data_IF_604243710242
#
_entry.id   IF_604243710242
#
_cell.length_a   1.000
_cell.length_b   1.000
_cell.length_c   1.000
_cell.angle_alpha   90.00
_cell.angle_beta   90.00
_cell.angle_gamma   90.00
#
_symmetry.space_group_name_H-M   'P 1'
#
loop_
_entity.id
_entity.type
_entity.pdbx_description
1 polymer ?
#
# COMPACT_ATOMS: atom_id res chain seq x y z
N UNK A 1 -7.28 36.48 -20.60
CA UNK A 1 -7.11 35.55 -22.16
C UNK A 1 -6.63 34.78 -22.14
N UNK A 2 -7.74 33.71 -22.51
CA UNK A 2 -7.88 32.48 -22.80
C UNK A 2 -6.92 32.54 -24.39
N UNK A 3 -5.56 31.44 -23.87
CA UNK A 3 -5.08 30.96 -25.48
C UNK A 3 -3.78 29.90 -25.27
N UNK A 4 -4.31 28.77 -25.44
CA UNK A 4 -3.00 27.99 -26.07
C UNK A 4 -2.16 27.31 -25.11
N UNK A 5 -1.52 26.08 -25.29
CA UNK A 5 -1.68 25.07 -26.10
C UNK A 5 -1.98 23.97 -24.42
N UNK A 6 -2.92 23.57 -24.84
CA UNK A 6 -3.07 22.10 -24.30
C UNK A 6 -2.33 21.19 -25.88
N UNK A 7 -1.27 20.64 -25.42
CA UNK A 7 -0.74 19.59 -25.85
C UNK A 7 -0.90 18.42 -25.54
N UNK A 8 -1.78 17.71 -26.02
CA UNK A 8 -2.38 16.27 -25.33
C UNK A 8 -0.93 15.46 -25.86
N UNK A 9 -0.30 14.91 -24.75
CA UNK A 9 0.85 14.23 -25.04
C UNK A 9 -0.38 12.47 -25.06
N UNK A 10 -1.04 12.32 -26.09
CA UNK A 10 -1.25 11.33 -26.48
C UNK A 10 -0.46 9.82 -26.27
N UNK A 11 -0.58 9.38 -24.85
CA UNK A 11 0.03 7.97 -24.63
C UNK A 11 -1.12 7.08 -25.09
N UNK A 12 -0.21 6.20 -26.20
CA UNK A 12 -1.38 5.13 -26.96
C UNK A 12 -1.47 4.44 -25.53
N UNK A 13 -2.58 3.90 -25.07
CA UNK A 13 -3.03 3.21 -24.98
C UNK A 13 -2.93 1.64 -25.75
N UNK A 14 -2.32 1.11 -25.56
CA UNK A 14 -1.82 -0.37 -26.56
C UNK A 14 -3.09 -1.38 -25.51
N UNK A 15 -4.28 -1.17 -26.30
CA UNK A 15 -5.12 -2.68 -26.28
C UNK A 15 -4.78 -3.48 -25.60
N UNK A 16 -5.13 -4.19 -24.65
CA UNK A 16 -4.70 -5.52 -24.07
C UNK A 16 -5.56 -6.23 -25.33
N UNK A 17 -4.56 -6.86 -26.53
CA UNK A 17 -5.13 -8.15 -27.07
C UNK A 17 -5.54 -9.44 -26.19
N UNK A 18 -6.85 -9.67 -25.89
CA UNK A 18 -7.40 -10.96 -24.88
C UNK A 18 -6.90 -11.59 -25.45
N UNK A 19 -5.64 -12.08 -25.62
CA UNK A 19 -4.59 -13.21 -25.44
C UNK A 19 -4.97 -13.94 -24.00
N UNK A 20 -5.25 -15.31 -24.10
CA UNK A 20 -4.71 -15.76 -22.46
C UNK A 20 -3.34 -15.28 -22.40
N UNK A 21 -3.35 -14.48 -20.92
CA UNK A 21 -1.62 -14.02 -20.96
C UNK A 21 -1.45 -14.62 -19.15
N UNK A 22 -0.43 -15.62 -19.28
CA UNK A 22 -0.43 -15.98 -18.15
C UNK A 22 -0.43 -15.03 -16.82
N UNK A 23 -1.05 -14.98 -15.29
CA UNK A 23 -1.31 -14.35 -14.73
C UNK A 23 -0.01 -14.01 -14.48
N UNK A 24 0.44 -12.60 -13.47
CA UNK A 24 1.74 -12.00 -13.50
C UNK A 24 2.03 -12.86 -12.15
N UNK A 25 3.51 -13.56 -12.85
CA UNK A 25 4.30 -14.23 -11.69
C UNK A 25 4.17 -13.65 -10.12
N UNK A 26 3.94 -14.04 -8.67
CA UNK A 26 4.08 -13.95 -7.58
C UNK A 26 5.68 -12.86 -7.55
N UNK A 27 6.41 -12.56 -8.09
CA UNK A 27 7.29 -11.92 -7.90
C UNK A 27 7.24 -10.24 -8.89
N UNK A 28 6.44 -10.83 -10.08
CA UNK A 28 6.47 -9.27 -10.77
C UNK A 28 4.84 -8.70 -9.45
N UNK A 29 4.30 -9.41 -8.92
CA UNK A 29 2.88 -8.33 -8.04
C UNK A 29 3.64 -8.09 -6.61
N UNK A 30 4.82 -8.65 -6.37
CA UNK A 30 5.62 -7.97 -5.31
C UNK A 30 6.55 -6.97 -5.33
N UNK A 31 7.07 -6.74 -6.66
CA UNK A 31 7.53 -5.61 -7.13
C UNK A 31 6.44 -4.50 -7.07
N UNK A 32 5.74 -4.76 -7.72
CA UNK A 32 4.46 -3.73 -8.18
C UNK A 32 4.31 -2.84 -6.68
N UNK A 33 3.48 -3.85 -5.98
CA UNK A 33 3.29 -3.65 -4.17
C UNK A 33 4.32 -2.77 -3.44
N UNK A 34 5.57 -3.13 -4.00
CA UNK A 34 6.88 -2.27 -3.47
C UNK A 34 6.73 -1.14 -3.71
N UNK A 35 6.70 -1.07 -5.35
CA UNK A 35 7.03 0.25 -5.75
C UNK A 35 5.29 1.56 -5.61
N UNK A 36 4.25 0.81 -4.83
CA UNK A 36 3.19 1.18 -4.64
C UNK A 36 3.51 1.93 -3.21
N UNK A 37 3.87 0.92 -2.28
CA UNK A 37 4.56 1.26 -0.79
C UNK A 37 5.71 2.61 -1.34
N UNK A 38 6.93 2.95 -2.05
CA UNK A 38 7.47 3.16 -2.17
C UNK A 38 6.88 4.93 -2.59
N UNK A 39 6.08 4.82 -3.61
CA UNK A 39 5.68 6.34 -4.35
C UNK A 39 4.68 6.61 -2.72
N UNK A 40 3.86 5.72 -2.46
CA UNK A 40 3.09 6.57 -0.97
C UNK A 40 4.01 6.70 0.24
N UNK A 41 5.02 6.32 0.15
CA UNK A 41 5.71 7.18 1.57
C UNK A 41 6.17 8.16 0.90
N UNK A 42 6.78 8.57 -0.52
CA UNK A 42 7.57 9.67 -1.19
C UNK A 42 5.85 10.61 -1.33
N UNK A 43 5.55 10.09 -1.28
CA UNK A 43 4.03 11.50 -1.82
C UNK A 43 3.97 11.98 -0.05
N UNK A 44 4.31 11.16 1.15
CA UNK A 44 4.12 11.57 2.63
C UNK A 44 5.01 12.95 2.76
N UNK A 45 6.19 12.16 2.60
CA UNK A 45 7.69 12.87 2.15
C UNK A 45 7.77 14.53 1.47
N UNK A 46 6.90 13.84 0.66
CA UNK A 46 6.45 15.66 -0.18
C UNK A 46 5.69 16.32 0.69
N UNK A 47 4.34 15.69 1.42
CA UNK A 47 3.74 16.63 1.92
C UNK A 47 4.47 17.30 3.16
N UNK A 48 5.09 16.37 4.09
CA UNK A 48 6.48 16.68 5.42
C UNK A 48 7.06 18.00 4.28
N UNK A 49 7.86 18.26 3.73
CA UNK A 49 8.39 18.88 3.13
C UNK A 49 7.70 20.31 3.11
N UNK A 50 6.83 20.32 2.18
CA UNK A 50 5.67 21.19 1.94
C UNK A 50 5.29 22.24 3.13
N UNK A 51 5.12 21.47 3.84
CA UNK A 51 4.49 21.92 5.33
C UNK A 51 5.70 22.51 6.22
N UNK A 52 6.91 21.91 5.77
CA UNK A 52 7.95 22.44 6.38
C UNK A 52 8.44 23.99 6.38
N UNK A 53 8.36 23.65 4.35
CA UNK A 53 8.69 25.12 3.90
C UNK A 53 7.29 26.11 3.95
N UNK A 54 6.37 26.26 4.17
CA UNK A 54 5.42 26.87 4.60
C UNK A 54 5.55 27.50 5.95
N UNK A 55 5.90 26.73 6.64
CA UNK A 55 6.03 27.17 8.31
C UNK A 55 7.48 28.20 8.16
N UNK A 56 8.15 27.65 7.59
CA UNK A 56 9.70 28.94 7.72
C UNK A 56 9.60 30.09 6.53
N UNK A 57 8.83 29.88 5.89
CA UNK A 57 8.63 31.22 5.12
C UNK A 57 6.89 32.09 5.58
N UNK A 58 6.37 31.52 6.81
CA UNK A 58 5.44 32.65 7.41
C UNK A 58 6.30 32.89 8.77
N UNK A 59 7.58 32.12 9.32
CA UNK A 59 8.61 32.60 10.10
C UNK A 59 9.00 33.96 10.01
N UNK A 60 9.86 33.55 8.88
CA UNK A 60 10.39 34.60 8.00
C UNK A 60 9.58 35.82 7.59
N UNK A 61 9.04 35.92 7.29
CA UNK A 61 8.04 37.00 6.88
C UNK A 61 7.44 38.09 8.12
N UNK A 62 7.50 36.93 9.00
CA UNK A 62 6.66 37.55 10.36
C UNK A 62 8.33 38.17 10.99
N UNK A 63 9.31 37.72 10.79
CA UNK A 63 10.74 38.12 11.42
C UNK A 63 10.97 39.60 10.77
N UNK A 64 10.51 39.50 9.44
CA UNK A 64 11.16 40.56 8.55
C UNK A 64 10.42 41.65 8.77
N UNK A 65 9.13 41.58 8.83
CA UNK A 65 7.95 42.64 9.46
C UNK A 65 7.96 43.07 11.24
N UNK A 66 8.53 42.51 11.76
CA UNK A 66 8.87 42.87 13.17
C UNK A 66 10.28 43.22 12.67
N UNK A 67 11.31 43.44 12.09
CA UNK A 67 12.47 43.88 12.17
C UNK A 67 12.50 45.60 11.46
N UNK A 68 11.14 45.25 10.39
CA UNK A 68 10.99 47.11 9.84
C UNK A 68 9.80 47.28 10.93
N UNK A 69 9.48 46.92 12.30
CA UNK A 69 8.83 47.94 13.29
C UNK A 69 7.28 47.74 12.62
N UNK A 70 7.17 46.75 12.38
CA UNK A 70 5.33 46.83 11.58
C UNK A 70 4.59 45.67 13.04
N UNK A 71 3.54 46.08 13.55
CA UNK A 71 2.71 45.23 14.26
C UNK A 71 2.39 43.85 14.04
N UNK A 72 2.97 42.67 14.52
CA UNK A 72 2.90 41.45 14.03
C UNK A 72 1.87 40.77 15.04
N UNK A 73 0.80 40.13 14.57
CA UNK A 73 -0.01 39.51 15.27
C UNK A 73 0.60 38.27 15.38
N UNK A 74 0.33 37.72 17.08
CA UNK A 74 0.73 36.29 17.45
C UNK A 74 0.77 34.85 16.50
N UNK A 75 1.02 33.76 16.21
CA UNK A 75 1.12 33.01 15.19
C UNK A 75 -0.75 32.04 15.52
N UNK A 76 -1.68 31.99 14.50
CA UNK A 76 -2.58 31.19 14.65
C UNK A 76 -1.68 29.47 15.54
N UNK A 77 -2.06 29.14 16.32
CA UNK A 77 -1.91 27.54 16.36
C UNK A 77 -2.23 27.24 15.11
N UNK A 78 -1.36 26.49 14.46
CA UNK A 78 -1.39 25.49 13.24
C UNK A 78 -0.59 23.90 13.76
N UNK A 79 -1.24 22.86 13.51
CA UNK A 79 -0.94 21.44 13.83
C UNK A 79 0.92 21.30 13.93
N UNK A 80 1.75 20.40 14.14
CA UNK A 80 2.97 20.35 13.68
C UNK A 80 2.92 19.69 12.59
N UNK A 81 4.28 19.45 11.33
CA UNK A 81 4.34 18.81 10.45
C UNK A 81 4.71 17.52 10.74
N UNK A 82 3.68 16.41 10.37
CA UNK A 82 3.74 14.71 10.60
C UNK A 82 4.89 14.40 9.61
N UNK A 83 6.19 14.12 10.30
CA UNK A 83 6.87 13.12 9.70
C UNK A 83 6.65 11.88 9.40
N UNK A 84 7.30 11.31 7.99
CA UNK A 84 6.89 9.87 7.72
C UNK A 84 7.42 8.36 8.66
N UNK A 85 8.73 9.51 8.96
CA UNK A 85 9.80 8.66 9.02
C UNK A 85 10.38 7.71 8.05
N UNK A 86 11.32 7.08 8.49
CA UNK A 86 11.97 6.12 7.51
C UNK A 86 11.10 4.99 7.02
N UNK A 87 11.14 4.69 5.41
CA UNK A 87 10.94 4.22 4.60
C UNK A 87 11.06 2.35 5.33
N UNK A 88 9.76 1.37 5.25
CA UNK A 88 9.94 -0.02 6.28
C UNK A 88 8.73 -0.92 4.90
N UNK A 89 9.52 -1.30 4.07
CA UNK A 89 9.33 -2.59 3.28
C UNK A 89 8.04 -3.10 3.95
N UNK A 90 6.55 -3.10 3.15
CA UNK A 90 5.55 -3.91 3.61
C UNK A 90 6.13 -5.27 3.57
N UNK A 91 5.83 -6.01 4.90
CA UNK A 91 5.94 -7.48 4.62
C UNK A 91 4.87 -8.02 3.97
N UNK A 92 4.73 -9.01 2.85
CA UNK A 92 3.49 -9.49 2.32
C UNK A 92 2.69 -10.05 3.48
N UNK A 93 1.74 -10.07 3.27
CA UNK A 93 0.40 -10.27 4.18
C UNK A 93 0.21 -12.13 3.82
N UNK A 94 0.63 -12.88 5.32
CA UNK A 94 0.85 -14.18 5.69
C UNK A 94 0.42 -15.11 4.59
N UNK A 95 -0.95 -14.75 4.26
CA UNK A 95 -2.04 -15.37 2.74
C UNK A 95 -1.62 -15.85 1.76
N UNK A 96 -0.27 -14.81 1.16
CA UNK A 96 0.20 -14.91 0.14
C UNK A 96 1.47 -15.85 0.38
N UNK A 97 2.06 -16.17 1.46
CA UNK A 97 2.92 -16.75 1.35
C UNK A 97 2.72 -18.42 1.21
N UNK A 98 2.27 -19.15 0.41
CA UNK A 98 2.29 -20.59 -0.08
C UNK A 98 1.60 -21.41 0.88
N UNK A 99 -0.07 -21.60 1.02
CA UNK A 99 -0.32 -22.87 0.69
C UNK A 99 -0.72 -23.78 0.19
N UNK A 100 0.33 -23.92 -0.16
CA UNK A 100 0.70 -25.78 -1.40
C UNK A 100 1.88 -26.04 -1.13
N UNK A 101 1.89 -26.43 0.53
CA UNK A 101 2.13 -27.82 1.06
C UNK A 101 1.50 -28.67 0.61
N UNK A 102 1.29 -29.81 -0.19
CA UNK A 102 0.63 -31.30 -0.17
C UNK A 102 -0.09 -31.34 1.25
N UNK A 103 -0.88 -31.48 1.56
CA UNK A 103 -1.08 -32.04 2.31
C UNK A 103 -0.49 -33.80 2.48
N UNK A 104 -0.30 -34.39 3.56
CA UNK A 104 0.54 -35.05 3.70
C UNK A 104 -1.05 -36.36 3.33
N UNK A 105 -0.91 -36.82 2.12
CA UNK A 105 -2.35 -37.62 1.80
C UNK A 105 -2.35 -39.26 3.30
N UNK A 106 -3.74 -39.08 3.51
CA UNK A 106 -3.73 -39.61 4.64
C UNK A 106 -3.35 -41.44 4.07
N UNK A 107 -2.71 -41.85 4.73
CA UNK A 107 -2.44 -43.39 3.92
C UNK A 107 -3.22 -44.25 5.31
N UNK A 108 -4.22 -44.68 4.70
CA UNK A 108 -5.20 -45.53 5.11
C UNK A 108 -6.62 -44.69 5.92
N UNK A 109 -7.90 -45.97 5.79
CA UNK A 109 -8.76 -46.11 6.64
C UNK A 109 -8.68 -46.63 7.79
N UNK A 110 -9.03 -46.13 8.73
CA UNK A 110 -9.30 -47.44 10.21
C UNK A 110 -10.53 -47.92 9.55
N UNK A 111 -10.78 -48.64 9.07
CA UNK A 111 -11.51 -49.90 9.01
C UNK A 111 -10.94 -51.03 10.20
N UNK A 112 -11.32 -50.84 11.32
CA UNK A 112 -11.28 -52.24 12.29
C UNK A 112 -12.88 -52.71 12.15
N UNK A 113 -12.85 -53.97 11.36
CA UNK A 113 -13.88 -54.66 11.52
C UNK A 113 -13.70 -55.60 12.51
N UNK A 114 -14.29 -55.33 13.97
CA UNK A 114 -14.84 -56.43 14.72
C UNK A 114 -15.49 -57.50 14.22
N UNK A 115 -14.97 -58.47 14.71
CA UNK A 115 -16.30 -59.81 14.18
C UNK A 115 -17.53 -59.39 15.02
N UNK A 116 -18.46 -59.62 14.54
CA UNK A 116 -19.70 -59.88 14.95
C UNK A 116 -20.40 -61.44 14.76
N UNK A 117 -20.21 -62.24 16.09
CA UNK A 117 -20.93 -63.31 16.05
C UNK A 117 -22.12 -63.32 16.45
N UNK A 118 -23.23 -64.06 16.20
CA UNK A 118 -24.38 -63.89 16.30
C UNK A 118 -25.53 -64.42 17.28
N UNK A 119 -26.72 -63.30 17.48
CA UNK A 119 -27.58 -64.00 17.78
C UNK A 119 -29.04 -63.39 17.35
N UNK A 120 -30.20 -64.35 17.54
CA UNK A 120 -31.42 -64.12 16.90
C UNK A 120 -32.30 -63.34 16.99
N UNK A 121 -33.59 -63.32 16.75
CA UNK A 121 -34.92 -62.86 16.90
C UNK A 121 -35.35 -61.72 16.18
N UNK A 122 -36.25 -61.33 15.53
CA UNK A 122 -37.24 -62.01 14.66
C UNK A 122 -38.59 -61.38 15.56
N UNK A 123 -39.60 -60.16 14.94
CA UNK A 123 -41.08 -60.82 14.87
C UNK A 123 -41.83 -59.98 16.02
#
# INVERSE_FOLDING_TARGET
>A
MLAAASTVLALTFGTPAAAKLPPPSAEAQAKAELAKARAAHADKVGAYQLCVWQNRIAEQYRRDAQAQGKAVQPPAPTPACADPGPFVEPTPPLEQAGAHSPAPTAATPPNTAAPQEPTAQQK
#
